data_IF_674275841866
#
_entry.id   IF_674275841866
#
_cell.length_a   1.000
_cell.length_b   1.000
_cell.length_c   1.000
_cell.angle_alpha   90.00
_cell.angle_beta   90.00
_cell.angle_gamma   90.00
#
_symmetry.space_group_name_H-M   'P 1'
#
loop_
_entity.id
_entity.type
_entity.pdbx_description
1 polymer ?
#
# COMPACT_ATOMS: atom_id res chain seq x y z
N UNK A 1 -18.59 -29.61 -3.07
CA UNK A 1 -18.02 -29.80 -2.13
C UNK A 1 -16.37 -28.90 -2.53
N UNK A 2 -15.98 -28.29 -1.03
CA UNK A 2 -14.58 -28.26 -1.11
C UNK A 2 -13.58 -28.39 -1.84
N UNK A 3 -12.76 -28.25 -2.22
CA UNK A 3 -11.53 -28.44 -2.90
C UNK A 3 -10.32 -29.22 -2.20
N UNK A 4 -9.71 -30.03 -2.39
CA UNK A 4 -9.10 -30.63 -1.74
C UNK A 4 -7.65 -29.72 -2.00
N UNK A 5 -6.86 -29.57 -1.56
CA UNK A 5 -4.96 -29.07 -1.67
C UNK A 5 -5.07 -29.47 -2.83
N UNK A 6 -4.71 -30.67 -3.43
CA UNK A 6 -4.51 -31.49 -4.73
C UNK A 6 -5.24 -30.95 -5.53
N UNK A 7 -6.88 -30.97 -5.19
CA UNK A 7 -7.08 -30.03 -6.62
C UNK A 7 -7.42 -28.73 -6.86
N UNK A 8 -6.42 -27.90 -5.97
CA UNK A 8 -6.44 -26.33 -5.81
C UNK A 8 -5.27 -26.31 -6.49
N UNK A 9 -3.88 -27.53 -6.36
CA UNK A 9 -2.74 -27.25 -7.21
C UNK A 9 -3.07 -27.46 -8.54
N UNK A 10 -3.82 -28.26 -9.27
CA UNK A 10 -4.06 -28.65 -10.70
C UNK A 10 -4.39 -26.97 -11.38
N UNK A 11 -4.77 -25.60 -10.69
CA UNK A 11 -5.24 -24.73 -11.25
C UNK A 11 -3.41 -23.84 -11.43
N UNK A 12 -2.44 -24.42 -10.28
CA UNK A 12 -1.33 -23.61 -10.35
C UNK A 12 -0.55 -24.02 -10.66
N UNK A 13 0.38 -23.35 -11.82
CA UNK A 13 1.39 -23.73 -12.38
C UNK A 13 2.51 -22.76 -12.27
N UNK A 14 3.80 -23.18 -12.34
CA UNK A 14 5.20 -22.62 -12.12
C UNK A 14 5.39 -22.17 -13.87
N UNK A 15 5.16 -20.52 -13.67
CA UNK A 15 5.97 -20.25 -15.39
C UNK A 15 7.77 -20.22 -15.13
N UNK A 16 7.84 -19.65 -13.91
CA UNK A 16 9.34 -19.37 -14.26
C UNK A 16 9.94 -19.47 -12.56
N UNK A 17 11.16 -19.61 -12.25
CA UNK A 17 11.81 -19.91 -10.96
C UNK A 17 11.13 -18.73 -10.02
N UNK A 18 10.12 -17.45 -10.44
CA UNK A 18 9.92 -16.68 -9.69
C UNK A 18 8.29 -16.49 -9.99
N UNK A 19 8.15 -17.01 -10.70
CA UNK A 19 6.65 -16.66 -11.07
C UNK A 19 5.69 -18.20 -11.11
N UNK A 20 4.25 -17.98 -10.84
CA UNK A 20 3.15 -18.70 -10.42
C UNK A 20 2.46 -18.08 -11.63
N UNK A 21 1.25 -19.06 -12.55
CA UNK A 21 0.06 -18.75 -12.66
C UNK A 21 -0.84 -19.47 -11.69
N UNK A 22 -2.21 -18.51 -12.25
CA UNK A 22 -3.32 -18.87 -11.70
C UNK A 22 -4.11 -19.42 -12.12
N UNK A 23 -4.50 -20.52 -13.01
CA UNK A 23 -5.83 -20.69 -14.05
C UNK A 23 -6.85 -19.94 -13.87
N UNK A 24 -8.25 -20.22 -14.70
CA UNK A 24 -9.73 -19.66 -14.48
C UNK A 24 -9.73 -21.12 -14.55
N UNK A 25 -10.91 -21.24 -13.37
CA UNK A 25 -11.44 -21.92 -12.80
C UNK A 25 -10.40 -22.00 -11.50
N UNK A 26 -10.18 -21.57 -10.67
CA UNK A 26 -9.47 -21.78 -9.57
C UNK A 26 -9.80 -20.60 -8.31
N UNK A 27 -11.09 -20.18 -9.22
CA UNK A 27 -11.74 -19.05 -8.55
C UNK A 27 -13.00 -19.58 -9.29
N UNK A 28 -14.44 -19.40 -9.01
CA UNK A 28 -15.93 -20.03 -9.97
C UNK A 28 -15.35 -18.09 -10.78
N UNK A 29 -16.10 -17.82 -12.23
CA UNK A 29 -16.12 -16.84 -12.79
C UNK A 29 -14.67 -16.15 -12.79
N UNK A 30 -13.49 -16.79 -13.12
CA UNK A 30 -12.69 -16.21 -12.57
C UNK A 30 -12.60 -14.88 -14.53
N UNK A 31 -12.42 -14.04 -14.64
CA UNK A 31 -12.94 -13.35 -16.20
C UNK A 31 -11.53 -13.33 -16.65
N UNK A 32 -9.76 -13.09 -15.91
CA UNK A 32 -8.77 -13.16 -16.25
C UNK A 32 -8.03 -14.64 -15.75
N UNK A 33 -7.07 -14.52 -16.12
CA UNK A 33 -5.77 -15.54 -15.22
C UNK A 33 -5.58 -14.48 -13.69
N UNK A 34 -4.41 -15.23 -12.59
CA UNK A 34 -4.09 -14.90 -11.71
C UNK A 34 -2.45 -15.16 -11.93
N UNK A 35 -1.71 -13.89 -11.49
CA UNK A 35 0.00 -14.35 -11.41
C UNK A 35 0.21 -14.30 -9.93
N UNK A 36 1.34 -14.61 -9.53
CA UNK A 36 1.98 -13.98 -8.38
C UNK A 36 3.72 -14.36 -8.58
N UNK A 37 4.41 -13.55 -8.09
CA UNK A 37 5.95 -13.73 -7.69
C UNK A 37 6.35 -14.02 -6.58
N UNK A 38 7.05 -15.20 -6.51
CA UNK A 38 7.54 -15.67 -5.02
C UNK A 38 8.71 -16.65 -5.68
N UNK A 39 9.71 -15.82 -4.81
CA UNK A 39 11.12 -17.29 -4.84
C UNK A 39 11.09 -18.09 -4.10
N UNK A 40 11.61 -19.02 -4.08
CA UNK A 40 12.24 -20.42 -3.35
C UNK A 40 11.98 -20.55 -1.85
N UNK A 41 11.68 -19.15 -1.33
CA UNK A 41 12.07 -19.30 -0.03
C UNK A 41 10.40 -18.77 0.61
N UNK A 42 9.82 -17.46 -0.10
CA UNK A 42 8.60 -17.02 -0.46
C UNK A 42 7.36 -18.12 -0.55
N UNK A 43 7.96 -18.76 -1.70
CA UNK A 43 6.80 -20.27 -2.29
C UNK A 43 6.20 -21.12 -1.28
N UNK A 44 6.93 -21.54 -0.21
CA UNK A 44 6.37 -22.34 0.71
C UNK A 44 5.68 -21.79 1.84
N UNK A 45 5.50 -20.23 2.10
CA UNK A 45 4.63 -20.16 2.84
C UNK A 45 3.63 -19.91 2.26
N UNK A 46 3.15 -18.83 0.45
CA UNK A 46 2.35 -19.26 0.08
C UNK A 46 1.28 -20.69 -0.18
N UNK A 47 2.01 -21.69 -0.49
CA UNK A 47 1.19 -22.99 -0.30
C UNK A 47 0.91 -23.58 0.82
N UNK A 48 1.90 -23.34 1.88
CA UNK A 48 1.39 -23.36 3.05
C UNK A 48 0.05 -23.31 3.94
N UNK A 49 0.06 -21.45 3.52
CA UNK A 49 -1.29 -21.16 3.42
C UNK A 49 -2.66 -21.51 2.91
N UNK A 50 -2.06 -21.47 2.07
CA UNK A 50 -3.14 -22.48 0.97
C UNK A 50 -3.74 -23.89 1.64
N UNK A 51 -2.52 -24.79 1.93
CA UNK A 51 -3.14 -25.91 2.43
C UNK A 51 -3.68 -25.83 3.46
N UNK A 52 -3.38 -25.10 4.87
CA UNK A 52 -4.25 -24.96 5.84
C UNK A 52 -5.54 -25.01 5.60
N UNK A 53 -5.89 -23.36 4.76
CA UNK A 53 -7.42 -23.40 4.67
C UNK A 53 -8.05 -24.10 3.88
N UNK A 54 -7.62 -25.18 3.04
CA UNK A 54 -8.05 -26.78 2.79
C UNK A 54 -8.37 -27.65 3.48
N UNK A 55 -7.77 -27.41 4.91
CA UNK A 55 -8.05 -28.45 5.62
C UNK A 55 -8.92 -28.08 7.21
N UNK A 56 -9.04 -26.79 7.34
CA UNK A 56 -9.72 -26.51 8.06
C UNK A 56 -10.46 -25.19 7.66
N UNK A 57 -11.98 -25.19 8.21
CA UNK A 57 -12.79 -24.17 7.73
C UNK A 57 -12.96 -22.85 8.65
N UNK A 58 -11.41 -22.83 9.21
CA UNK A 58 -11.18 -21.69 10.45
C UNK A 58 -11.70 -20.42 10.19
N UNK A 59 -11.61 -19.62 10.75
CA UNK A 59 -12.15 -17.98 10.98
C UNK A 59 -11.17 -17.53 10.93
N UNK A 60 -10.20 -17.17 9.86
CA UNK A 60 -9.29 -16.95 9.25
C UNK A 60 -9.84 -15.93 7.75
N UNK A 61 -8.91 -14.89 7.14
CA UNK A 61 -8.71 -14.42 6.30
C UNK A 61 -8.82 -15.94 5.26
N UNK A 62 -8.60 -15.32 3.99
CA UNK A 62 -8.71 -16.91 2.44
C UNK A 62 -7.76 -16.32 2.15
N UNK A 63 -6.74 -17.38 1.93
CA UNK A 63 -4.91 -17.34 1.72
C UNK A 63 -4.89 -16.52 0.42
N UNK A 64 -4.06 -16.11 0.50
CA UNK A 64 -3.61 -14.76 -0.65
C UNK A 64 -4.04 -15.39 -2.43
N UNK A 65 -3.46 -16.61 -2.21
CA UNK A 65 -3.61 -17.13 -3.58
C UNK A 65 -5.25 -16.81 -4.28
N UNK A 66 -6.06 -17.41 -3.49
CA UNK A 66 -7.80 -17.50 -3.27
C UNK A 66 -7.93 -15.94 -3.36
N UNK A 67 -7.15 -14.95 -2.72
CA UNK A 67 -7.39 -13.57 -2.85
C UNK A 67 -7.56 -12.98 -4.48
N UNK A 68 -6.31 -13.12 -4.60
CA UNK A 68 -5.97 -13.16 -6.23
C UNK A 68 -7.05 -14.04 -7.09
N UNK A 69 -7.56 -14.90 -7.07
CA UNK A 69 -8.31 -15.33 -7.77
C UNK A 69 -9.78 -15.02 -7.75
N UNK A 70 -9.90 -14.41 -6.28
CA UNK A 70 -11.18 -13.78 -6.25
C UNK A 70 -11.48 -12.49 -6.67
N UNK A 71 -9.89 -11.58 -7.09
CA UNK A 71 -9.66 -9.80 -7.51
C UNK A 71 -9.81 -10.56 -9.36
N UNK A 72 -9.28 -12.02 -9.51
CA UNK A 72 -9.52 -12.38 -11.36
C UNK A 72 -10.89 -12.06 -11.62
N UNK A 73 -11.80 -12.55 -10.42
CA UNK A 73 -13.22 -12.76 -11.22
C UNK A 73 -14.32 -11.39 -11.03
N UNK A 74 -13.66 -10.12 -10.76
CA UNK A 74 -13.92 -8.94 -10.77
C UNK A 74 -14.37 -8.55 -12.11
N UNK A 75 -15.59 -7.37 -12.66
CA UNK A 75 -15.60 -7.48 -13.87
C UNK A 75 -15.02 -6.20 -14.27
N UNK A 76 -14.88 -6.42 -15.89
CA UNK A 76 -14.20 -5.16 -16.54
C UNK A 76 -12.21 -5.65 -15.82
N UNK A 77 -12.17 -6.21 -15.27
CA UNK A 77 -10.50 -6.66 -15.19
C UNK A 77 -9.94 -6.85 -15.84
N UNK A 78 -8.91 -6.06 -16.01
CA UNK A 78 -7.62 -6.21 -17.35
C UNK A 78 -6.22 -7.12 -17.48
N UNK A 79 -6.22 -8.34 -18.34
CA UNK A 79 -4.63 -8.84 -18.11
C UNK A 79 -5.14 -10.37 -16.91
N UNK A 80 -4.24 -9.22 -16.00
CA UNK A 80 -4.44 -10.53 -15.07
C UNK A 80 -4.28 -9.88 -13.80
N UNK A 81 -4.81 -10.63 -12.81
CA UNK A 81 -4.84 -10.28 -10.87
C UNK A 81 -3.28 -10.29 -10.80
N UNK A 82 -2.33 -9.92 -10.17
CA UNK A 82 -1.45 -10.18 -9.90
C UNK A 82 -0.78 -9.81 -8.32
N UNK A 83 -0.06 -10.64 -7.77
CA UNK A 83 0.38 -10.57 -6.34
C UNK A 83 1.95 -10.66 -6.38
N UNK A 84 2.42 -9.05 -5.75
CA UNK A 84 3.44 -8.99 -5.74
C UNK A 84 4.76 -9.85 -4.80
N UNK A 85 5.88 -9.94 -4.37
CA UNK A 85 7.00 -10.56 -3.93
C UNK A 85 6.51 -11.07 -2.41
N UNK A 86 5.69 -9.45 -1.60
CA UNK A 86 5.38 -9.83 -0.49
C UNK A 86 4.12 -9.98 -0.11
N UNK A 87 3.29 -10.89 -1.35
CA UNK A 87 1.72 -10.84 -1.25
C UNK A 87 1.11 -11.63 -0.02
N UNK A 88 0.55 -11.27 0.57
CA UNK A 88 -0.58 -12.12 2.36
C UNK A 88 -1.76 -11.63 1.94
N UNK A 89 -2.51 -12.58 2.97
CA UNK A 89 -3.93 -12.53 2.91
C UNK A 89 -4.35 -11.04 3.47
N UNK A 90 -5.27 -10.49 2.92
CA UNK A 90 -5.83 -8.62 2.97
C UNK A 90 -7.37 -9.27 3.55
N UNK A 91 -7.85 -7.98 3.16
CA UNK A 91 -9.32 -7.80 3.40
C UNK A 91 -10.36 -7.97 1.92
N UNK A 92 -10.41 -8.57 1.05
CA UNK A 92 -10.95 -8.86 -0.18
C UNK A 92 -10.43 -9.31 -1.39
N UNK A 93 -9.03 -8.07 -1.37
CA UNK A 93 -7.62 -8.10 -1.80
C UNK A 93 -6.92 -8.54 -0.95
N UNK A 94 -5.57 -9.26 -1.29
CA UNK A 94 -4.59 -9.85 -1.18
C UNK A 94 -3.97 -8.60 -0.91
N UNK A 95 -2.76 -7.89 0.34
CA UNK A 95 -2.07 -7.33 0.45
C UNK A 95 -0.92 -7.50 -0.64
N UNK A 96 -0.45 -6.82 -1.17
CA UNK A 96 0.71 -6.52 -2.42
C UNK A 96 -0.53 -7.10 -3.88
N UNK A 97 -1.27 -6.67 -3.75
CA UNK A 97 -2.40 -7.66 -5.15
C UNK A 97 -2.43 -6.42 -6.51
N UNK A 98 -2.47 -6.35 -7.02
CA UNK A 98 -2.64 -5.22 -8.43
C UNK A 98 -3.78 -5.87 -9.18
N UNK A 99 -4.41 -5.13 -9.38
CA UNK A 99 -5.87 -5.36 -10.66
C UNK A 99 -5.66 -3.91 -11.59
N UNK A 100 -6.25 -4.23 -12.74
CA UNK A 100 -6.29 -2.90 -12.87
C UNK A 100 -7.92 -3.02 -13.80
N UNK A 101 -8.76 -2.29 -13.53
CA UNK A 101 -10.02 -2.14 -14.34
C UNK A 101 -10.04 -1.21 -15.78
N UNK A 102 -10.95 -1.65 -16.72
CA UNK A 102 -11.36 -0.78 -17.81
C UNK A 102 -12.53 0.20 -16.98
N UNK A 103 -12.09 1.14 -17.35
CA UNK A 103 -12.86 1.98 -17.29
C UNK A 103 -14.22 2.86 -18.46
N UNK A 104 -13.85 1.87 -19.49
CA UNK A 104 -14.75 2.11 -20.55
C UNK A 104 -15.62 1.59 -20.19
N UNK A 105 -15.42 0.07 -20.04
CA UNK A 105 -16.65 -0.49 -19.36
C UNK A 105 -17.15 -0.36 -18.27
N UNK A 106 -18.95 -0.02 -19.03
CA UNK A 106 -19.88 -0.20 -17.72
C UNK A 106 -20.43 -0.66 -16.63
N UNK A 107 -19.70 -2.38 -16.45
CA UNK A 107 -19.82 -2.68 -15.42
C UNK A 107 -18.03 -2.84 -14.54
N UNK A 108 -17.81 -1.83 -15.05
CA UNK A 108 -16.15 -2.03 -14.43
C UNK A 108 -16.27 -1.34 -12.75
N UNK A 109 -15.38 -1.57 -11.94
CA UNK A 109 -15.77 -1.57 -10.66
C UNK A 109 -14.60 -0.56 -9.56
N UNK A 110 -15.04 0.29 -8.52
CA UNK A 110 -14.38 0.32 -7.66
C UNK A 110 -14.39 -0.35 -6.29
N UNK A 111 -13.13 -1.07 -5.82
CA UNK A 111 -13.31 -1.99 -4.56
C UNK A 111 -12.28 -0.91 -3.67
N UNK A 112 -12.81 -0.54 -2.20
CA UNK A 112 -12.60 -0.05 -1.80
C UNK A 112 -11.75 -1.03 -0.55
N UNK A 113 -11.40 -2.87 -0.91
CA UNK A 113 -10.97 -3.51 -0.47
C UNK A 113 -9.50 -3.64 -1.11
N UNK A 114 -9.84 -3.06 -2.31
CA UNK A 114 -8.40 -3.47 -3.59
C UNK A 114 -7.32 -1.74 -3.51
N UNK A 115 -7.62 -1.36 -2.10
CA UNK A 115 -7.33 0.18 -2.19
C UNK A 115 -6.72 0.16 -0.96
N UNK A 116 -7.29 -0.58 0.04
CA UNK A 116 -6.87 -0.84 1.55
C UNK A 116 -7.44 0.02 2.73
N UNK A 117 -7.11 -0.02 4.11
CA UNK A 117 -8.24 1.38 5.27
C UNK A 117 -7.62 2.17 5.19
N UNK A 118 -5.65 2.12 5.22
CA UNK A 118 -4.73 3.31 5.11
C UNK A 118 -5.08 3.64 3.71
N UNK A 119 -6.02 4.65 3.38
CA UNK A 119 -5.91 5.17 1.57
C UNK A 119 -4.50 6.23 1.74
N UNK A 120 -3.33 6.23 0.55
CA UNK A 120 -2.04 6.50 0.28
C UNK A 120 -1.25 6.27 1.71
N UNK A 121 -1.82 5.07 2.30
CA UNK A 121 -0.41 4.52 3.11
C UNK A 121 1.04 4.90 2.31
N UNK A 122 1.69 5.43 2.72
CA UNK A 122 2.97 5.72 1.71
C UNK A 122 4.23 5.99 2.20
N UNK A 123 5.72 6.11 1.63
CA UNK A 123 7.02 6.51 2.19
C UNK A 123 7.26 8.01 1.26
N UNK A 124 8.36 8.35 1.85
CA UNK A 124 8.67 9.90 1.73
C UNK A 124 10.41 9.48 2.10
N UNK A 125 10.74 9.95 1.05
CA UNK A 125 12.53 9.97 1.54
C UNK A 125 13.00 11.60 1.38
N UNK A 126 13.67 11.85 2.49
CA UNK A 126 14.06 13.34 2.67
C UNK A 126 15.49 12.65 2.95
N UNK A 127 16.09 13.47 1.63
CA UNK A 127 17.94 13.23 1.55
C UNK A 127 18.70 14.76 2.31
N UNK A 128 19.81 14.36 2.78
CA UNK A 128 20.58 15.31 3.08
C UNK A 128 21.60 15.54 2.80
N UNK A 129 22.75 16.70 2.78
CA UNK A 129 23.94 16.58 2.03
C UNK A 129 25.28 16.08 3.45
N UNK A 130 24.56 15.33 4.77
CA UNK A 130 25.41 14.97 5.47
C UNK A 130 25.61 13.61 5.50
N UNK A 131 27.06 13.12 6.01
CA UNK A 131 27.45 11.75 5.99
C UNK A 131 26.99 11.39 7.27
N UNK A 132 27.08 10.45 7.43
CA UNK A 132 27.22 9.06 8.65
C UNK A 132 27.36 9.56 9.33
N UNK A 133 29.32 10.38 9.66
CA UNK A 133 30.51 10.52 10.04
C UNK A 133 29.60 11.85 10.67
N UNK A 134 28.83 12.62 10.24
CA UNK A 134 28.24 14.33 11.00
C UNK A 134 27.05 14.38 11.70
N UNK A 135 26.19 12.62 11.49
CA UNK A 135 25.06 12.61 12.41
C UNK A 135 25.75 11.46 13.38
N UNK A 136 26.71 10.64 13.49
CA UNK A 136 26.81 9.89 14.50
C UNK A 136 27.44 10.75 15.28
N UNK A 137 27.49 11.54 16.08
CA UNK A 137 27.94 11.96 16.90
C UNK A 137 26.43 12.34 18.01
N UNK A 138 25.67 13.01 17.33
CA UNK A 138 25.02 13.35 17.26
C UNK A 138 23.30 12.24 17.34
N UNK A 139 23.39 11.14 16.67
CA UNK A 139 22.72 10.14 16.67
C UNK A 139 21.16 10.13 17.88
N UNK A 140 21.43 9.86 18.93
CA UNK A 140 20.82 9.98 20.41
C UNK A 140 19.89 11.34 20.28
N UNK A 141 20.97 12.05 20.36
CA UNK A 141 19.71 13.44 20.70
C UNK A 141 18.93 13.94 19.17
N UNK A 142 19.39 13.37 18.16
CA UNK A 142 19.00 13.70 16.61
C UNK A 142 17.16 12.30 16.66
N UNK A 143 17.62 11.65 17.63
CA UNK A 143 16.23 10.51 17.47
C UNK A 143 15.17 11.41 18.44
N UNK A 144 16.22 11.42 19.72
CA UNK A 144 15.29 12.24 20.56
C UNK A 144 14.33 13.62 20.21
N UNK A 145 15.47 14.02 19.33
CA UNK A 145 14.45 15.68 18.92
C UNK A 145 13.16 15.37 17.78
N UNK A 146 13.50 14.32 16.93
CA UNK A 146 12.52 13.55 16.29
C UNK A 146 11.67 13.41 16.62
N UNK A 147 11.81 12.76 17.44
CA UNK A 147 10.42 11.68 19.13
C UNK A 147 9.79 13.01 19.42
N UNK A 148 10.23 13.87 20.04
CA UNK A 148 9.68 15.31 20.55
C UNK A 148 9.23 15.96 19.41
N UNK A 149 9.51 16.19 18.50
CA UNK A 149 8.48 17.12 17.37
C UNK A 149 7.90 16.19 16.41
N UNK A 150 7.88 14.96 16.14
CA UNK A 150 6.87 14.02 15.66
C UNK A 150 5.92 12.86 16.58
N UNK A 151 5.02 13.65 16.88
CA UNK A 151 3.45 12.88 17.64
C UNK A 151 3.36 12.02 16.74
N UNK A 152 3.98 10.49 17.64
CA UNK A 152 3.35 9.37 17.65
C UNK A 152 2.45 8.78 18.44
N UNK A 153 1.83 7.28 18.17
CA UNK A 153 0.65 6.61 18.61
C UNK A 153 -0.12 6.98 19.05
N UNK A 154 -1.32 5.96 18.88
CA UNK A 154 -2.64 5.63 19.21
C UNK A 154 -3.39 6.98 20.00
N UNK A 155 -4.23 7.84 19.39
CA UNK A 155 -4.72 8.99 20.34
C UNK A 155 -3.84 9.94 20.11
N UNK A 156 -2.94 10.34 19.75
CA UNK A 156 -1.81 11.05 19.79
C UNK A 156 -2.17 11.99 18.77
N UNK A 157 -2.28 13.43 19.09
CA UNK A 157 -2.97 14.78 18.55
C UNK A 157 -1.70 15.68 17.88
N UNK A 158 -1.72 16.06 16.64
CA UNK A 158 -1.07 16.93 16.10
C UNK A 158 -0.68 18.12 16.46
N UNK A 159 0.68 18.49 16.26
CA UNK A 159 0.74 20.04 16.75
C UNK A 159 0.53 20.98 15.60
N UNK A 160 0.00 20.77 14.46
CA UNK A 160 -0.61 21.70 13.46
C UNK A 160 -1.62 22.09 14.05
N UNK A 161 -2.46 23.34 14.45
CA UNK A 161 -3.09 24.34 14.87
C UNK A 161 -4.22 24.11 13.44
N UNK A 162 -5.37 23.48 13.65
CA UNK A 162 -6.06 23.11 12.46
C UNK A 162 -7.75 22.94 12.65
N UNK A 163 -8.64 23.80 12.24
CA UNK A 163 -10.15 24.11 12.05
C UNK A 163 -10.32 22.97 10.94
N UNK A 164 -12.04 22.91 11.61
CA UNK A 164 -12.65 22.07 10.33
C UNK A 164 -12.62 22.44 9.09
N UNK A 165 -12.53 23.68 8.67
CA UNK A 165 -12.62 24.47 6.83
C UNK A 165 -11.01 23.87 6.83
N UNK A 166 -10.50 24.34 7.55
CA UNK A 166 -9.08 24.19 6.83
C UNK A 166 -8.54 22.87 6.69
N UNK A 167 -9.08 21.94 7.56
CA UNK A 167 -9.21 20.62 7.23
C UNK A 167 -9.54 20.09 5.95
N UNK A 168 -11.41 20.33 5.18
CA UNK A 168 -11.66 20.73 4.26
C UNK A 168 -10.72 20.76 3.31
N UNK A 169 -10.44 22.12 3.53
CA UNK A 169 -8.80 22.67 2.05
C UNK A 169 -7.89 21.94 2.27
N UNK A 170 -7.27 21.35 3.49
CA UNK A 170 -6.51 20.23 3.25
C UNK A 170 -6.52 19.06 2.56
N UNK A 171 -8.21 18.73 2.86
CA UNK A 171 -8.39 17.13 1.75
C UNK A 171 -8.37 17.36 0.48
N UNK A 172 -8.87 19.03 -0.33
CA UNK A 172 -8.94 19.08 -1.25
C UNK A 172 -7.41 19.90 -2.00
N UNK A 173 -7.04 20.24 -1.28
CA UNK A 173 -5.83 21.25 -1.92
C UNK A 173 -3.74 20.21 -1.77
N UNK A 174 -4.75 18.85 -0.77
CA UNK A 174 -3.44 18.28 -0.75
C UNK A 174 -1.79 19.43 0.00
N UNK A 175 -0.94 18.94 -0.92
CA UNK A 175 0.26 20.01 -0.72
C UNK A 175 0.29 21.27 -0.65
N UNK A 176 -0.51 21.95 -1.75
CA UNK A 176 -1.14 23.11 -2.21
C UNK A 176 -1.33 23.92 -1.04
N UNK A 177 -2.00 23.05 0.04
CA UNK A 177 -2.32 23.47 1.53
C UNK A 177 -1.09 23.88 2.14
N UNK A 178 -0.39 22.61 2.29
CA UNK A 178 0.90 22.96 3.29
C UNK A 178 1.82 23.88 2.71
N UNK A 179 1.80 24.00 1.51
CA UNK A 179 3.01 25.40 0.57
C UNK A 179 2.16 26.60 1.85
N UNK A 180 0.83 26.74 1.05
CA UNK A 180 -0.04 27.54 1.55
C UNK A 180 0.52 28.20 3.02
N UNK A 181 0.64 27.81 4.16
CA UNK A 181 0.13 27.46 5.04
C UNK A 181 1.69 27.67 5.76
N UNK A 182 2.99 27.17 4.95
CA UNK A 182 4.67 27.47 5.54
C UNK A 182 4.97 25.95 5.66
N UNK A 183 4.57 24.85 5.64
CA UNK A 183 4.96 23.75 6.33
C UNK A 183 5.94 23.36 5.19
N UNK A 184 5.82 23.53 3.82
CA UNK A 184 6.57 22.87 2.58
C UNK A 184 7.47 23.96 2.12
N UNK A 185 8.25 23.72 1.35
CA UNK A 185 8.60 24.60 0.04
C UNK A 185 8.31 24.09 -1.23
N UNK A 186 8.39 25.23 -2.29
CA UNK A 186 7.55 25.13 -3.55
C UNK A 186 8.31 23.73 -4.01
N UNK A 187 9.29 23.24 -4.15
CA UNK A 187 9.85 22.55 -4.84
C UNK A 187 9.75 20.68 -4.68
N UNK A 188 8.93 20.85 -3.21
CA UNK A 188 8.64 19.69 -2.36
C UNK A 188 7.57 19.26 -3.32
N UNK A 189 6.57 19.37 -3.79
CA UNK A 189 5.68 18.89 -4.60
C UNK A 189 6.06 18.48 -5.82
N UNK A 190 6.84 18.75 -6.64
CA UNK A 190 7.63 18.44 -7.73
C UNK A 190 8.80 16.73 -7.22
N UNK A 191 8.19 16.51 -6.06
CA UNK A 191 9.07 15.18 -5.39
C UNK A 191 8.02 14.37 -5.00
N UNK A 192 6.81 14.87 -4.95
CA UNK A 192 5.69 13.86 -5.00
C UNK A 192 4.57 13.06 -6.16
N UNK A 193 4.13 12.20 -5.86
CA UNK A 193 3.19 11.69 -6.92
C UNK A 193 2.05 12.41 -6.97
N UNK A 194 1.68 12.50 -8.60
CA UNK A 194 0.58 13.33 -8.18
C UNK A 194 0.80 14.74 -8.00
N UNK A 195 1.94 15.36 -7.59
CA UNK A 195 2.52 16.36 -6.90
C UNK A 195 1.85 16.80 -5.60
N UNK A 196 1.29 15.50 -4.63
CA UNK A 196 0.79 15.58 -3.49
C UNK A 196 -0.48 16.35 -3.73
N UNK A 197 -1.22 16.53 -4.89
CA UNK A 197 -2.89 16.67 -4.71
C UNK A 197 -3.50 15.73 -5.88
N UNK A 198 -4.54 15.04 -5.49
CA UNK A 198 -5.67 14.34 -6.39
C UNK A 198 -6.53 15.63 -7.14
N UNK A 199 -6.80 15.94 -8.21
CA UNK A 199 -7.93 17.09 -8.65
C UNK A 199 -9.12 16.91 -8.69
N UNK A 200 -9.56 15.69 -8.40
CA UNK A 200 -11.11 15.37 -8.21
C UNK A 200 -11.63 14.89 -6.78
N UNK A 201 -10.60 15.50 -5.75
CA UNK A 201 -11.06 15.09 -4.09
C UNK A 201 -11.76 16.41 -3.81
N UNK A 202 -12.89 15.62 -3.40
CA UNK A 202 -14.05 16.51 -3.27
C UNK A 202 -14.10 16.25 -1.24
N UNK A 203 -14.06 17.10 -0.32
CA UNK A 203 -14.51 17.00 1.02
C UNK A 203 -15.76 16.46 1.37
N UNK A 204 -16.81 16.92 0.21
CA UNK A 204 -18.33 16.82 0.66
C UNK A 204 -18.62 15.31 1.20
N UNK A 205 -18.03 14.96 0.34
CA UNK A 205 -17.86 12.77 0.01
C UNK A 205 -17.15 12.40 1.15
N UNK A 206 -16.48 12.54 2.10
CA UNK A 206 -15.61 12.54 3.51
C UNK A 206 -16.66 12.77 4.45
N UNK A 207 -17.22 11.39 5.10
CA UNK A 207 -18.52 11.37 6.16
C UNK A 207 -17.87 12.39 7.50
N UNK A 208 -18.43 12.95 8.23
CA UNK A 208 -18.30 13.80 9.45
C UNK A 208 -17.87 12.79 10.30
N UNK A 209 -18.06 11.87 10.67
CA UNK A 209 -17.33 10.59 11.78
C UNK A 209 -15.86 10.22 11.04
N UNK A 210 -14.98 10.55 9.82
CA UNK A 210 -13.90 10.39 9.34
C UNK A 210 -13.08 11.69 9.48
N UNK A 211 -13.76 12.83 9.38
CA UNK A 211 -13.16 14.06 9.43
C UNK A 211 -13.23 14.58 11.26
N UNK A 212 -13.94 13.81 12.08
CA UNK A 212 -14.34 14.11 13.50
C UNK A 212 -12.57 12.94 13.65
N UNK A 213 -12.46 12.06 13.44
CA UNK A 213 -11.08 11.07 13.64
C UNK A 213 -9.85 11.94 12.98
N UNK A 214 -9.89 12.06 12.15
CA UNK A 214 -8.82 12.54 10.89
C UNK A 214 -8.33 13.88 11.80
N UNK A 215 -9.11 14.92 11.62
CA UNK A 215 -8.70 16.10 12.16
C UNK A 215 -7.93 16.78 13.22
N UNK A 216 -8.20 15.84 14.63
CA UNK A 216 -6.53 16.06 15.66
C UNK A 216 -5.68 15.16 15.09
N UNK A 217 -5.46 14.30 14.25
CA UNK A 217 -4.46 13.23 14.08
C UNK A 217 -3.43 14.06 13.08
N UNK A 218 -4.25 15.04 12.28
CA UNK A 218 -2.88 15.79 10.85
C UNK A 218 -1.27 16.12 11.87
N UNK A 219 -0.99 15.54 11.22
CA UNK A 219 0.74 16.02 11.19
C UNK A 219 1.18 15.00 12.55
N UNK A 220 0.84 14.04 12.32
CA UNK A 220 1.35 12.75 13.17
C UNK A 220 1.59 11.36 12.48
N UNK A 221 2.78 10.21 12.63
CA UNK A 221 3.07 9.19 12.09
C UNK A 221 1.90 8.20 12.49
N UNK A 222 1.00 8.23 13.50
CA UNK A 222 0.29 6.82 13.86
C UNK A 222 0.91 5.89 14.58
N UNK A 223 0.11 4.77 14.34
CA UNK A 223 0.77 3.99 14.96
C UNK A 223 0.94 2.58 13.54
N UNK A 224 1.35 1.00 14.41
CA UNK A 224 1.47 0.05 13.10
C UNK A 224 2.64 0.06 12.70
N UNK A 225 2.89 -0.24 11.34
CA UNK A 225 4.01 0.20 10.88
C UNK A 225 4.59 1.42 10.29
N UNK A 226 4.04 2.35 10.65
CA UNK A 226 4.41 3.71 10.53
C UNK A 226 5.46 4.24 11.45
N UNK A 227 6.48 4.58 10.92
CA UNK A 227 7.93 5.23 11.65
C UNK A 227 8.87 5.93 10.35
N UNK A 228 9.37 7.02 11.28
CA UNK A 228 10.61 8.07 10.99
C UNK A 228 11.92 7.35 11.32
N UNK A 229 13.01 7.13 10.67
CA UNK A 229 14.17 7.02 10.39
C UNK A 229 15.05 7.40 9.67
N UNK A 230 16.38 7.45 10.53
CA UNK A 230 17.54 7.85 9.98
C UNK A 230 18.10 7.39 8.90
N UNK A 231 18.33 7.17 8.23
CA UNK A 231 18.64 5.52 7.14
C UNK A 231 20.58 6.56 6.56
N UNK A 232 21.21 5.26 6.47
CA UNK A 232 22.86 5.76 5.85
C UNK A 232 22.83 4.88 4.50
N UNK A 233 22.43 5.73 3.68
CA UNK A 233 22.24 5.52 1.86
C UNK A 233 23.80 4.76 1.75
N UNK A 234 23.84 3.42 1.38
CA UNK A 234 24.85 2.84 1.09
C UNK A 234 24.69 2.88 -0.78
N UNK A 235 25.40 3.24 -1.49
CA UNK A 235 25.32 3.33 -2.69
C UNK A 235 26.10 2.25 -3.21
N UNK A 236 25.27 1.29 -3.32
CA UNK A 236 25.93 -0.20 -4.23
C UNK A 236 25.19 0.40 -5.61
N UNK A 237 26.21 1.02 -6.90
CA UNK A 237 25.18 0.98 -7.63
C UNK A 237 24.77 -0.20 -8.38
N UNK A 238 23.07 -0.44 -8.02
CA UNK A 238 22.39 -1.73 -9.00
C UNK A 238 21.38 -1.28 -9.75
N UNK A 239 22.08 -0.36 -10.53
CA UNK A 239 21.68 -0.14 -12.05
C UNK A 239 22.76 -0.01 -12.94
N UNK A 240 22.52 -0.76 -13.85
CA UNK A 240 23.10 -0.96 -15.26
C UNK A 240 22.56 0.24 -15.77
N UNK A 241 22.96 1.36 -15.84
CA UNK A 241 22.72 2.67 -16.60
C UNK A 241 21.06 3.54 -16.79
N UNK A 242 20.92 4.24 -16.08
CA UNK A 242 19.45 4.91 -16.06
C UNK A 242 19.12 5.33 -17.36
N UNK A 243 18.09 4.53 -17.86
CA UNK A 243 18.13 5.03 -19.58
C UNK A 243 17.86 6.24 -20.02
N UNK A 244 17.75 6.80 -21.02
CA UNK A 244 18.54 8.02 -21.51
C UNK A 244 16.97 8.77 -21.63
N UNK A 245 16.78 9.93 -21.27
CA UNK A 245 15.60 10.55 -21.62
C UNK A 245 15.08 10.36 -23.09
#
# INVERSE_FOLDING_TARGET
MPRTYQDELQFIERISPVEFRIKKGFVPNMNVEGRFFVNSALEKLMFEELELSSRTSAAGFLPAVKQIGNVASLPAIVKSSIGLPDVHSGYGFAIGNIAAFDVSNPNAVVSPGGVGFDINCGVRLIRTNLFEKDVQPYKEQLTQTMFDYIPVGIGSKGIIPINVRDFEECLEMGMDWTLREGYSWAEDKEHCEEYGRMLQADASKVSTRAKKRGLPQLGTLGAGNHYGEVQVGFFSLIVPEAIPE
#
